data_IF_378450859959
#
_entry.id   IF_378450859959
#
_cell.length_a   1.000
_cell.length_b   1.000
_cell.length_c   1.000
_cell.angle_alpha   90.00
_cell.angle_beta   90.00
_cell.angle_gamma   90.00
#
_symmetry.space_group_name_H-M   'P 1'
#
loop_
_entity.id
_entity.type
_entity.pdbx_description
1 polymer ?
#
# COMPACT_ATOMS: atom_id res chain seq x y z
N UNK A 1 17.80 -20.93 17.08
CA UNK A 1 18.90 -19.55 16.94
C UNK A 1 17.91 -17.98 16.87
N UNK A 2 18.53 -17.11 17.26
CA UNK A 2 18.17 -15.58 17.04
C UNK A 2 17.64 -15.23 16.10
N UNK A 3 16.78 -14.79 15.14
CA UNK A 3 16.81 -14.27 13.64
C UNK A 3 16.32 -12.98 13.84
N UNK A 4 15.76 -12.12 13.06
CA UNK A 4 14.96 -10.31 12.61
C UNK A 4 13.66 -10.95 12.96
N UNK A 5 13.15 -12.39 13.03
CA UNK A 5 11.49 -12.37 13.08
C UNK A 5 11.60 -13.03 14.00
N UNK A 6 12.39 -13.53 15.60
CA UNK A 6 12.27 -13.94 16.56
C UNK A 6 11.18 -13.39 17.61
N UNK A 7 10.84 -11.97 17.67
CA UNK A 7 9.60 -11.18 18.25
C UNK A 7 8.40 -11.29 17.69
N UNK A 8 8.52 -12.13 16.24
CA UNK A 8 7.24 -11.84 15.77
C UNK A 8 6.77 -13.01 16.06
N UNK A 9 7.55 -14.23 16.08
CA UNK A 9 7.45 -15.76 16.50
C UNK A 9 7.28 -16.11 17.63
N UNK A 10 7.60 -15.54 18.32
CA UNK A 10 7.44 -15.22 20.19
C UNK A 10 5.53 -14.45 20.27
N UNK A 11 4.98 -13.84 19.31
CA UNK A 11 3.83 -13.38 19.53
C UNK A 11 2.72 -14.02 18.73
N UNK A 12 2.86 -14.60 17.47
CA UNK A 12 2.28 -15.59 16.41
C UNK A 12 2.26 -16.82 16.41
N UNK A 13 3.70 -17.12 16.60
CA UNK A 13 3.94 -18.95 16.80
C UNK A 13 4.27 -19.27 15.12
N UNK A 14 4.98 -20.18 15.61
CA UNK A 14 6.04 -20.39 14.12
C UNK A 14 5.21 -21.08 13.53
N UNK A 15 4.13 -21.24 13.59
CA UNK A 15 3.18 -21.74 12.02
C UNK A 15 2.78 -20.33 11.25
N UNK A 16 2.07 -18.88 12.23
CA UNK A 16 2.21 -17.92 11.48
C UNK A 16 3.28 -17.43 10.92
N UNK A 17 4.52 -17.23 11.53
CA UNK A 17 5.77 -16.88 10.88
C UNK A 17 5.90 -17.76 9.02
N UNK A 18 5.71 -19.18 9.58
CA UNK A 18 5.90 -19.95 8.54
C UNK A 18 4.55 -19.26 7.00
N UNK A 19 3.55 -18.92 7.52
CA UNK A 19 2.29 -18.70 6.74
C UNK A 19 2.96 -17.23 6.29
N UNK A 20 3.35 -16.43 6.83
CA UNK A 20 4.11 -15.27 6.45
C UNK A 20 5.21 -15.56 5.57
N UNK A 21 5.96 -15.90 5.61
CA UNK A 21 7.35 -16.67 5.00
C UNK A 21 7.00 -16.82 3.56
N UNK A 22 5.56 -17.30 3.27
CA UNK A 22 4.85 -17.88 1.80
C UNK A 22 3.99 -16.91 1.59
N UNK A 23 4.05 -16.06 2.09
CA UNK A 23 3.06 -15.05 1.78
C UNK A 23 3.55 -13.99 0.07
N UNK A 24 3.02 -13.57 -0.46
CA UNK A 24 2.89 -12.69 -1.64
C UNK A 24 1.53 -11.49 -1.55
N UNK A 25 2.45 -10.17 -1.39
CA UNK A 25 1.66 -9.57 -1.22
C UNK A 25 2.05 -8.22 -2.31
N UNK A 26 1.07 -8.18 -3.55
CA UNK A 26 1.14 -6.86 -4.69
C UNK A 26 0.80 -5.61 -3.84
N UNK A 27 1.62 -4.77 -3.43
CA UNK A 27 1.73 -2.93 -3.14
C UNK A 27 1.65 -1.95 -4.38
N UNK A 28 0.14 -1.55 -4.56
CA UNK A 28 0.12 -0.76 -5.77
C UNK A 28 0.45 0.47 -5.08
N UNK A 29 1.71 1.62 -5.44
CA UNK A 29 1.81 2.92 -4.91
C UNK A 29 2.91 2.82 -3.54
N UNK A 30 4.33 3.03 -3.55
CA UNK A 30 5.05 3.03 -3.14
C UNK A 30 5.81 4.52 -2.60
N UNK A 31 4.16 5.01 -2.33
CA UNK A 31 4.51 6.21 -1.31
C UNK A 31 4.73 6.45 0.15
N UNK A 32 4.30 7.71 0.35
CA UNK A 32 4.09 8.17 2.07
C UNK A 32 2.90 6.88 2.81
N UNK A 33 2.12 6.17 1.69
CA UNK A 33 1.63 4.98 2.69
C UNK A 33 2.24 3.69 2.40
N UNK A 34 2.11 3.44 0.98
CA UNK A 34 2.83 2.57 0.34
C UNK A 34 4.02 1.87 0.92
N UNK A 35 5.18 2.80 0.87
CA UNK A 35 6.48 2.69 1.55
C UNK A 35 6.48 2.28 3.41
N UNK A 36 5.38 2.77 4.15
CA UNK A 36 5.44 2.45 5.72
C UNK A 36 4.91 0.87 5.24
N UNK A 37 3.83 0.69 4.73
CA UNK A 37 3.33 -0.31 4.71
C UNK A 37 4.17 -1.92 4.23
N UNK A 38 4.94 -1.73 3.22
CA UNK A 38 5.90 -2.69 2.58
C UNK A 38 6.70 -3.00 4.05
N UNK A 39 7.36 -1.92 4.41
CA UNK A 39 8.79 -1.82 5.57
C UNK A 39 7.79 -2.45 6.61
N UNK A 40 6.17 -2.52 7.05
CA UNK A 40 5.62 -3.20 8.20
C UNK A 40 5.57 -4.53 7.94
N UNK A 41 5.46 -5.07 6.47
CA UNK A 41 5.20 -6.12 5.86
C UNK A 41 6.73 -7.01 5.80
N UNK A 42 7.35 -6.18 5.79
CA UNK A 42 9.18 -6.91 5.68
C UNK A 42 9.41 -7.23 6.98
N UNK A 43 9.49 -6.21 7.37
CA UNK A 43 9.64 -6.92 9.30
C UNK A 43 9.04 -7.37 9.87
N UNK A 44 7.40 -8.05 9.34
CA UNK A 44 6.89 -9.03 10.09
C UNK A 44 7.20 -10.19 9.40
N UNK A 45 8.29 -10.73 8.47
CA UNK A 45 8.40 -11.85 7.58
C UNK A 45 7.35 -12.12 6.59
N UNK A 46 7.27 -11.26 6.04
CA UNK A 46 5.97 -11.83 4.64
C UNK A 46 7.59 -11.89 3.37
N UNK A 47 7.01 -12.99 2.87
CA UNK A 47 8.54 -13.45 1.96
C UNK A 47 8.02 -13.21 0.73
N UNK A 48 7.00 -12.67 0.02
CA UNK A 48 7.39 -12.58 -1.54
C UNK A 48 6.54 -10.44 -1.74
N UNK A 49 6.58 -10.07 -2.48
CA UNK A 49 6.53 -8.72 -3.35
C UNK A 49 6.36 -8.33 -4.28
N UNK A 50 5.35 -8.16 -4.98
CA UNK A 50 5.26 -7.38 -5.89
C UNK A 50 5.38 -5.47 -5.81
N UNK A 51 6.42 -5.04 -6.26
CA UNK A 51 5.67 -3.31 -6.16
C UNK A 51 5.92 -2.36 -7.05
N UNK A 52 4.65 -2.01 -7.23
CA UNK A 52 4.21 -1.35 -8.45
C UNK A 52 3.99 0.14 -7.97
N UNK A 53 4.79 1.05 -8.80
CA UNK A 53 5.44 2.61 -8.60
C UNK A 53 6.40 3.07 -9.88
N UNK A 54 5.30 4.38 -10.37
CA UNK A 54 6.58 4.68 -11.73
C UNK A 54 7.46 5.82 -11.20
N UNK A 55 7.23 5.92 -10.30
CA UNK A 55 7.76 7.29 -10.01
C UNK A 55 9.52 6.82 -9.44
N UNK A 56 10.42 8.30 -9.28
CA UNK A 56 11.11 8.47 -8.74
C UNK A 56 11.38 9.19 -7.60
N UNK A 57 12.28 9.13 -6.39
CA UNK A 57 12.09 9.65 -5.27
C UNK A 57 12.58 11.25 -5.57
N UNK A 58 11.51 12.16 -4.90
CA UNK A 58 11.77 13.50 -4.98
C UNK A 58 12.24 14.10 -3.94
N UNK A 59 13.02 15.36 -3.69
CA UNK A 59 13.06 15.84 -2.75
C UNK A 59 11.97 16.14 -1.74
N UNK A 60 11.07 16.52 -2.21
CA UNK A 60 9.70 16.86 -1.51
C UNK A 60 8.77 15.75 -0.76
N UNK A 61 9.57 14.14 -1.36
CA UNK A 61 8.91 13.47 -0.62
C UNK A 61 9.84 13.01 1.10
N UNK A 62 10.72 13.68 0.85
CA UNK A 62 11.92 12.94 2.09
C UNK A 62 10.88 13.25 3.52
N UNK A 63 9.89 14.32 3.67
CA UNK A 63 8.95 14.55 4.90
C UNK A 63 7.81 13.59 5.18
N UNK A 64 7.94 12.94 4.49
CA UNK A 64 6.73 11.41 4.64
C UNK A 64 6.92 10.20 3.92
N UNK A 65 8.20 9.85 3.06
CA UNK A 65 8.22 8.74 2.47
C UNK A 65 9.22 7.99 2.99
N UNK A 66 9.35 6.79 3.65
CA UNK A 66 9.91 5.97 4.13
C UNK A 66 11.42 5.98 3.60
N UNK A 67 11.45 5.96 2.16
CA UNK A 67 12.40 5.23 1.40
C UNK A 67 13.17 6.60 0.89
N UNK A 68 12.66 8.01 0.98
CA UNK A 68 12.78 9.20 0.45
C UNK A 68 14.06 9.56 1.40
N UNK A 69 15.56 9.98 0.85
CA UNK A 69 16.34 10.49 1.60
C UNK A 69 17.44 11.01 0.44
N UNK A 70 18.16 12.14 1.13
CA UNK A 70 18.86 12.73 0.46
C UNK A 70 19.61 11.93 -1.08
N UNK A 71 19.89 10.78 -0.43
CA UNK A 71 20.95 9.97 -0.74
C UNK A 71 20.01 9.13 -2.27
N UNK A 72 18.78 9.02 -2.14
CA UNK A 72 17.96 8.47 -3.00
C UNK A 72 17.08 9.02 -4.06
N UNK A 73 17.36 10.59 -4.12
CA UNK A 73 16.57 11.48 -4.62
C UNK A 73 17.14 11.10 -6.05
N UNK A 74 16.06 10.99 -7.12
CA UNK A 74 16.28 10.48 -8.51
C UNK A 74 16.27 9.02 -8.70
N UNK A 75 16.38 7.93 -7.51
CA UNK A 75 15.92 6.88 -7.73
C UNK A 75 14.79 6.14 -7.95
N UNK A 76 14.66 5.58 -8.54
CA UNK A 76 12.97 4.90 -8.60
C UNK A 76 12.82 4.30 -7.53
N UNK A 77 11.56 4.45 -6.74
CA UNK A 77 10.60 4.37 -5.88
C UNK A 77 11.15 2.72 -5.61
N UNK A 78 10.71 1.88 -6.47
CA UNK A 78 10.58 0.62 -6.36
C UNK A 78 11.96 0.01 -5.99
N UNK A 79 12.90 0.51 -6.75
CA UNK A 79 14.33 -0.28 -6.43
C UNK A 79 14.56 0.26 -4.85
N UNK A 80 14.75 1.62 -4.44
CA UNK A 80 15.05 2.26 -3.10
C UNK A 80 14.21 0.96 -2.76
N UNK A 81 13.13 0.57 -2.49
CA UNK A 81 12.11 0.16 -1.80
C UNK A 81 12.57 -1.28 -1.83
N UNK A 82 13.08 -2.52 -2.74
CA UNK A 82 13.46 -3.82 -2.91
C UNK A 82 15.00 -3.97 -2.06
N UNK A 83 15.86 -2.78 -1.88
CA UNK A 83 17.17 -2.16 -1.63
C UNK A 83 16.84 -2.61 -0.03
N UNK A 84 15.80 -1.59 0.57
CA UNK A 84 15.10 -1.40 1.72
C UNK A 84 14.55 -2.96 2.48
N UNK A 85 13.98 -3.63 1.14
CA UNK A 85 13.17 -5.28 2.17
C UNK A 85 14.76 -5.72 2.37
N UNK A 86 15.51 -6.45 1.14
CA UNK A 86 16.57 -6.64 1.52
C UNK A 86 18.00 -6.35 2.34
N UNK A 87 17.79 -5.31 3.23
CA UNK A 87 18.73 -4.78 3.87
C UNK A 87 17.94 -5.56 5.18
N UNK A 88 16.54 -5.94 5.73
CA UNK A 88 15.86 -6.01 6.27
C UNK A 88 15.38 -8.15 6.32
N UNK A 89 14.85 -8.10 5.30
CA UNK A 89 14.71 -9.61 5.19
C UNK A 89 15.49 -10.05 3.63
N UNK A 90 16.58 -10.44 3.73
CA UNK A 90 17.72 -10.73 2.50
C UNK A 90 17.24 -12.33 1.59
N UNK A 91 16.04 -12.99 1.86
CA UNK A 91 15.32 -14.22 1.63
C UNK A 91 13.85 -13.55 0.96
N UNK A 92 13.03 -12.39 0.83
CA UNK A 92 12.32 -12.05 0.36
C UNK A 92 12.51 -11.90 -1.01
N UNK A 93 12.03 -12.30 -2.11
CA UNK A 93 11.47 -12.51 -3.27
C UNK A 93 10.59 -11.14 -3.46
N UNK A 94 10.84 -10.35 -4.74
CA UNK A 94 10.40 -8.66 -4.95
C UNK A 94 10.67 -8.60 -6.26
N UNK A 95 9.29 -8.79 -7.07
CA UNK A 95 9.28 -8.27 -8.15
C UNK A 95 8.98 -6.68 -8.55
N UNK A 96 9.74 -6.36 -9.25
CA UNK A 96 9.20 -4.75 -9.67
C UNK A 96 8.35 -3.99 -11.08
N UNK A 97 7.69 -3.79 -10.70
CA UNK A 97 7.20 -3.26 -11.48
C UNK A 97 6.93 -1.54 -11.81
N UNK A 98 7.89 -0.91 -12.39
CA UNK A 98 7.65 0.68 -13.15
C UNK A 98 7.06 1.16 -13.69
N UNK A 99 5.89 0.92 -13.79
CA UNK A 99 5.04 1.69 -14.14
C UNK A 99 3.64 2.41 -13.46
N UNK A 100 2.88 2.91 -13.91
CA UNK A 100 1.49 3.27 -13.22
C UNK A 100 0.71 2.23 -14.18
N UNK A 101 -0.27 1.37 -12.73
CA UNK A 101 -1.12 0.75 -12.87
C UNK A 101 -2.50 1.16 -13.22
N UNK A 102 -3.00 1.14 -14.32
CA UNK A 102 -4.29 1.44 -15.34
C UNK A 102 -5.19 0.98 -15.39
N UNK A 103 -6.68 1.14 -15.91
CA UNK A 103 -7.27 -0.08 -16.26
C UNK A 103 -7.19 -0.39 -18.15
N UNK A 104 -6.34 0.08 -18.31
CA UNK A 104 -5.50 -0.27 -19.73
C UNK A 104 -4.67 -1.67 -19.57
N UNK A 105 -3.25 -1.49 -18.80
CA UNK A 105 -3.10 -2.50 -18.47
C UNK A 105 -2.68 -3.23 -17.63
N UNK A 106 -4.28 -3.40 -17.21
CA UNK A 106 -4.52 -4.51 -15.82
C UNK A 106 -4.15 -5.84 -16.25
N UNK A 107 -4.19 -6.46 -17.41
CA UNK A 107 -4.41 -7.43 -18.04
C UNK A 107 -2.57 -8.52 -17.96
N UNK A 108 -1.54 -6.70 -17.70
CA UNK A 108 -0.48 -7.34 -17.71
C UNK A 108 -0.07 -8.24 -16.28
N UNK A 109 -1.23 -8.02 -15.32
CA UNK A 109 -1.16 -8.64 -13.76
C UNK A 109 -1.85 -9.63 -13.60
N UNK A 110 -1.11 -10.75 -13.26
CA UNK A 110 -2.32 -12.07 -12.34
C UNK A 110 -2.44 -11.65 -11.29
N UNK A 111 -3.27 -11.13 -10.86
CA UNK A 111 -3.63 -10.92 -9.48
C UNK A 111 -4.26 -12.28 -9.06
N UNK A 112 -4.36 -13.30 -9.30
CA UNK A 112 -4.32 -14.81 -8.90
C UNK A 112 -3.33 -15.84 -8.43
N UNK A 113 -2.00 -14.53 -8.45
CA UNK A 113 -1.00 -15.23 -7.37
C UNK A 113 -0.27 -14.50 -6.01
N UNK A 114 -1.42 -13.55 -5.94
CA UNK A 114 -1.50 -12.49 -4.53
C UNK A 114 -2.11 -13.38 -3.74
N UNK A 115 -1.63 -13.41 -2.78
CA UNK A 115 -2.79 -13.77 -1.32
C UNK A 115 -3.26 -12.43 -0.90
N UNK A 116 -2.36 -11.47 -0.89
CA UNK A 116 -3.19 -9.83 -0.55
C UNK A 116 -2.98 -8.88 -1.05
N UNK A 117 -3.70 -7.86 -2.00
CA UNK A 117 -3.41 -6.27 -2.55
C UNK A 117 -3.51 -5.24 -1.52
N UNK A 118 -3.06 -4.43 -1.42
CA UNK A 118 -2.41 -2.99 -0.86
C UNK A 118 -2.77 -2.09 -2.04
N UNK A 119 -3.65 -1.49 -1.88
CA UNK A 119 -3.52 -0.30 -2.47
C UNK A 119 -3.61 1.04 -2.18
N UNK A 120 -2.23 1.48 -2.67
CA UNK A 120 -2.07 2.69 -1.80
C UNK A 120 -1.67 3.82 -3.06
N UNK A 121 -2.34 3.63 -4.34
CA UNK A 121 -2.62 4.67 -4.96
C UNK A 121 -2.97 6.03 -4.74
N UNK A 122 -2.75 7.21 -5.58
CA UNK A 122 -3.54 8.22 -5.49
C UNK A 122 -5.06 8.39 -6.65
N UNK A 123 -4.57 8.15 -7.60
CA UNK A 123 -5.41 8.07 -8.64
C UNK A 123 -6.73 7.15 -8.54
N UNK A 124 -8.34 7.62 -8.75
CA UNK A 124 -9.27 6.99 -8.76
C UNK A 124 -9.93 6.12 -9.89
N UNK A 125 -8.92 6.64 -10.64
CA UNK A 125 -9.02 5.29 -11.67
C UNK A 125 -8.82 4.26 -11.55
N UNK A 126 -7.22 4.21 -11.04
CA UNK A 126 -6.00 3.08 -11.06
C UNK A 126 -6.58 2.21 -9.46
N UNK A 127 -7.31 3.35 -8.54
CA UNK A 127 -7.85 2.21 -6.69
C UNK A 127 -9.07 1.51 -7.39
N UNK A 128 -10.17 1.94 -8.59
CA UNK A 128 -10.76 1.26 -8.40
C UNK A 128 -10.96 0.03 -9.42
N UNK A 129 -9.71 0.38 -10.91
CA UNK A 129 -9.44 -0.95 -11.42
C UNK A 129 -9.02 -1.87 -10.27
N UNK A 130 -7.37 -1.47 -9.43
CA UNK A 130 -6.97 -2.49 -8.67
C UNK A 130 -7.90 -3.28 -7.93
N UNK A 131 -9.26 -2.27 -7.08
CA UNK A 131 -10.14 -3.02 -6.51
C UNK A 131 -11.36 -3.99 -7.46
N UNK A 132 -11.21 -4.02 -8.46
CA UNK A 132 -12.06 -4.81 -9.61
C UNK A 132 -11.57 -5.86 -9.65
N UNK A 133 -10.25 -5.37 -10.18
CA UNK A 133 -9.25 -6.91 -10.44
C UNK A 133 -9.05 -7.87 -9.55
N UNK A 134 -8.92 -7.17 -8.29
CA UNK A 134 -8.68 -8.06 -6.71
C UNK A 134 -9.57 -9.13 -6.57
N UNK A 135 -10.96 -8.05 -6.84
CA UNK A 135 -12.56 -9.06 -6.42
C UNK A 135 -12.33 -9.76 -7.82
N UNK A 136 -12.43 -9.37 -8.52
CA UNK A 136 -12.21 -10.61 -9.64
C UNK A 136 -11.65 -12.12 -9.71
N UNK A 137 -10.34 -11.86 -9.00
CA UNK A 137 -9.41 -12.67 -8.59
C UNK A 137 -10.17 -13.52 -7.56
N UNK A 138 -10.60 -13.25 -6.78
CA UNK A 138 -11.13 -13.89 -5.19
C UNK A 138 -10.19 -12.92 -4.15
N UNK A 139 -8.93 -12.59 -4.50
CA UNK A 139 -7.62 -11.99 -3.75
C UNK A 139 -8.19 -10.77 -2.71
N UNK A 140 -8.16 -10.95 -1.45
CA UNK A 140 -8.42 -9.98 -0.72
C UNK A 140 -8.04 -8.52 -0.44
N UNK A 141 -8.15 -7.58 -0.62
CA UNK A 141 -7.78 -6.38 -0.69
C UNK A 141 -7.82 -5.17 0.08
N UNK A 142 -7.21 -4.22 0.85
CA UNK A 142 -7.15 -3.16 1.30
C UNK A 142 -6.97 -1.82 1.08
N UNK A 143 -8.08 -0.63 0.48
CA UNK A 143 -7.58 0.45 -0.21
C UNK A 143 -7.02 1.31 1.39
N UNK A 144 -6.19 2.28 0.92
CA UNK A 144 -6.22 3.46 1.71
C UNK A 144 -6.77 4.65 0.87
N UNK A 145 -7.53 5.82 1.78
CA UNK A 145 -8.23 6.59 1.53
C UNK A 145 -7.28 7.69 1.48
N UNK A 146 -8.02 9.00 1.44
CA UNK A 146 -7.38 10.52 1.69
C UNK A 146 -6.06 10.13 2.97
N UNK A 147 -5.28 10.41 2.74
CA UNK A 147 -4.10 10.53 3.92
C UNK A 147 -3.40 11.62 4.29
N UNK A 148 -3.66 12.76 2.95
CA UNK A 148 -3.07 14.04 2.85
C UNK A 148 -3.44 15.19 3.98
N UNK A 149 -2.97 16.53 4.22
CA UNK A 149 -3.80 17.67 5.01
C UNK A 149 -4.24 16.97 6.64
N UNK A 150 -3.77 16.06 6.93
CA UNK A 150 -3.92 15.41 7.91
C UNK A 150 -3.00 15.33 9.31
N UNK A 151 -3.13 15.38 10.49
CA UNK A 151 -2.07 15.52 11.09
C UNK A 151 -2.11 14.40 12.63
N UNK A 152 -3.39 14.55 12.71
CA UNK A 152 -3.82 13.51 14.16
C UNK A 152 -4.01 11.89 13.63
N UNK A 153 -3.12 11.39 13.93
CA UNK A 153 -3.09 9.53 13.83
C UNK A 153 -4.04 8.92 13.88
N UNK A 154 -3.87 9.57 15.22
CA UNK A 154 -5.10 8.58 16.09
C UNK A 154 -6.44 8.42 15.78
N UNK A 155 -7.09 9.53 14.24
CA UNK A 155 -7.75 9.35 14.01
C UNK A 155 -7.88 8.52 12.69
N UNK A 156 -7.04 7.89 12.41
CA UNK A 156 -7.05 6.79 11.22
C UNK A 156 -7.78 5.69 11.88
N UNK A 157 -8.51 4.96 10.85
CA UNK A 157 -9.27 3.64 11.81
C UNK A 157 -9.73 2.49 10.18
N UNK A 158 -9.43 1.73 10.10
CA UNK A 158 -9.93 0.53 9.25
C UNK A 158 -11.61 0.40 9.42
N UNK A 159 -12.22 0.47 8.18
CA UNK A 159 -13.43 -0.17 8.36
C UNK A 159 -13.59 -0.26 6.72
N UNK A 160 -15.13 -0.61 6.57
CA UNK A 160 -15.96 -0.95 5.33
C UNK A 160 -15.87 0.23 4.81
N UNK A 161 -15.88 -0.06 3.02
CA UNK A 161 -16.13 1.78 2.46
C UNK A 161 -17.23 2.13 2.79
N UNK A 162 -18.49 1.47 3.25
CA UNK A 162 -19.63 2.01 3.29
C UNK A 162 -20.16 2.11 4.99
N UNK A 163 -18.99 2.15 5.67
CA UNK A 163 -19.10 2.78 7.16
C UNK A 163 -18.10 4.39 7.16
N UNK A 164 -17.68 4.30 6.38
CA UNK A 164 -16.79 5.92 6.23
C UNK A 164 -17.45 6.85 6.10
N UNK A 165 -16.97 8.17 6.74
CA UNK A 165 -17.65 9.43 6.89
C UNK A 165 -16.85 10.65 6.49
N UNK A 166 -16.66 11.62 5.99
CA UNK A 166 -15.45 12.60 6.02
C UNK A 166 -15.37 12.88 5.13
N UNK A 167 -14.09 11.95 4.42
CA UNK A 167 -13.49 11.74 3.38
C UNK A 167 -13.84 11.78 2.21
N UNK A 168 -13.32 12.55 1.33
CA UNK A 168 -14.13 12.80 0.18
C UNK A 168 -13.64 11.88 -0.93
N UNK A 169 -12.34 11.18 -0.88
CA UNK A 169 -12.09 9.92 -1.69
C UNK A 169 -12.63 8.87 -1.29
N UNK A 170 -13.26 8.67 0.19
CA UNK A 170 -13.73 7.40 0.73
C UNK A 170 -15.30 7.49 0.17
N UNK A 171 -15.86 8.62 -0.18
CA UNK A 171 -17.02 9.02 -0.62
C UNK A 171 -17.22 9.13 -2.12
N UNK A 172 -15.96 9.18 -3.13
CA UNK A 172 -16.14 9.09 -4.49
C UNK A 172 -15.56 7.36 -4.51
N UNK A 173 -15.17 6.45 -3.61
CA UNK A 173 -14.82 5.29 -4.01
C UNK A 173 -16.16 4.31 -3.50
N UNK A 174 -16.49 5.15 -2.53
CA UNK A 174 -17.98 4.12 -2.44
C UNK A 174 -19.38 4.56 -3.71
N UNK A 175 -19.08 5.59 -3.85
CA UNK A 175 -20.31 5.64 -5.21
C UNK A 175 -19.81 4.73 -6.17
N UNK A 176 -18.53 4.43 -6.66
CA UNK A 176 -17.93 3.85 -7.55
C UNK A 176 -17.83 2.33 -7.39
N UNK A 177 -17.59 1.88 -6.14
CA UNK A 177 -17.88 0.34 -5.46
C UNK A 177 -19.76 -0.08 -5.72
N UNK A 178 -20.58 0.96 -5.14
CA UNK A 178 -21.98 0.77 -5.59
C UNK A 178 -22.06 0.37 -6.96
N UNK A 179 -21.69 1.57 -7.99
CA UNK A 179 -21.83 1.18 -9.61
C UNK A 179 -21.50 0.18 -10.14
N UNK A 180 -20.13 -0.49 -9.58
CA UNK A 180 -19.45 -1.72 -10.01
C UNK A 180 -20.10 -2.85 -8.68
N UNK A 181 -21.46 -2.98 -8.09
CA UNK A 181 -21.95 -3.77 -7.33
C UNK A 181 -21.01 -4.63 -6.21
N UNK A 182 -20.10 -3.96 -5.76
CA UNK A 182 -18.95 -4.51 -4.69
C UNK A 182 -19.74 -3.90 -3.54
N UNK A 183 -20.03 -5.23 -2.69
CA UNK A 183 -20.58 -4.94 -1.23
C UNK A 183 -20.01 -4.93 -0.23
N UNK A 184 -18.70 -4.88 -0.09
CA UNK A 184 -17.43 -4.70 0.85
C UNK A 184 -16.27 -4.29 0.21
N UNK A 185 -15.49 -3.56 0.62
CA UNK A 185 -14.22 -3.07 0.76
C UNK A 185 -13.62 -2.37 1.80
N UNK A 186 -12.49 -3.38 2.68
CA UNK A 186 -12.13 -2.75 3.31
C UNK A 186 -11.19 -2.01 3.14
N UNK A 187 -11.26 -0.78 3.55
CA UNK A 187 -10.65 0.91 3.86
C UNK A 187 -9.48 1.26 4.80
N UNK A 188 -8.39 2.17 4.61
CA UNK A 188 -7.86 2.76 6.14
C UNK A 188 -8.21 4.15 5.22
N UNK A 189 -9.26 4.86 6.56
CA UNK A 189 -9.07 6.35 6.47
C UNK A 189 -9.71 6.85 7.42
N UNK A 190 -9.40 8.21 7.54
CA UNK A 190 -9.37 9.42 8.83
C UNK A 190 -10.82 10.18 8.92
N UNK A 191 -11.07 9.94 10.02
CA UNK A 191 -12.33 10.71 10.51
C UNK A 191 -11.61 12.60 10.47
N UNK A 192 -10.67 13.04 10.70
CA UNK A 192 -10.44 14.22 10.50
C UNK A 192 -10.43 14.99 9.18
N UNK A 193 -11.05 15.80 9.56
CA UNK A 193 -11.69 16.75 8.16
C UNK A 193 -10.01 17.47 8.28
N UNK A 194 -9.50 17.35 6.54
CA UNK A 194 -8.29 17.79 5.78
C UNK A 194 -8.23 19.52 6.62
N UNK A 195 -6.83 19.77 6.45
CA UNK A 195 -6.71 20.89 7.12
C UNK A 195 -6.33 21.92 5.53
N UNK A 196 -6.91 23.09 5.57
CA UNK A 196 -6.63 24.06 4.69
C UNK A 196 -5.08 24.53 4.32
N UNK A 197 -4.79 24.05 3.19
CA UNK A 197 -3.49 24.19 2.63
C UNK A 197 -3.12 25.84 2.93
N UNK A 198 -1.69 26.28 3.29
CA UNK A 198 -1.46 27.36 3.20
C UNK A 198 -1.40 27.88 1.87
N UNK A 199 -1.58 28.76 1.07
CA UNK A 199 -1.37 29.44 -0.13
C UNK A 199 0.30 29.87 -0.34
N UNK A 200 0.81 29.74 0.41
CA UNK A 200 2.49 30.62 0.55
C UNK A 200 3.62 29.77 -0.24
N UNK A 201 3.36 28.87 -1.01
CA UNK A 201 4.30 27.80 -1.43
C UNK A 201 4.01 28.09 -3.25
N UNK A 202 3.93 28.87 -3.84
CA UNK A 202 3.43 29.23 -5.36
C UNK A 202 4.84 29.36 -5.31
#
# INVERSE_FOLDING_TARGET
MLNQFSRTELLFGSEALAKLKKAHVAVFGIGGVGGHVVEALARSGVGSFDLIDNDTVAITNINRQIIATLDTVGQPKVEVMRKRILSINPEAEITLHQCFFLPENKDEFDFSKYDYVVDAVDTVAAKIAIVLAAKEAGVPVISSMGAGNKVNPAMFEVADIYKTSIDPLARVMRQAMKKHHIKKLKVVYSKELPLLQVDELK
#
